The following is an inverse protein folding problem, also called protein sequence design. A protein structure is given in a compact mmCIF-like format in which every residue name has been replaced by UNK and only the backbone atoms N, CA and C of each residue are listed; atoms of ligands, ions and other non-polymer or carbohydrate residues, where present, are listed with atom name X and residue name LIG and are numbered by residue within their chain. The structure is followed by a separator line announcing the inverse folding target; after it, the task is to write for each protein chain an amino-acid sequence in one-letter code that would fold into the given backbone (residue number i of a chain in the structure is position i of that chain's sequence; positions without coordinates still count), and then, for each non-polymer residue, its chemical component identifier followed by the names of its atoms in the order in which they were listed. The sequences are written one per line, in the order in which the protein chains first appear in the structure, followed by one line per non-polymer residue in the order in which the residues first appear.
data_IF_697758697177
#
_entry.id   IF_697758697177
#
_cell.length_a   1.000
_cell.length_b   1.000
_cell.length_c   1.000
_cell.angle_alpha   90.00
_cell.angle_beta   90.00
_cell.angle_gamma   90.00
#
_symmetry.space_group_name_H-M   'P 1'
#
loop_
_entity.id
_entity.type
_entity.pdbx_description
1 polymer ?
#
# COMPACT_ATOMS: atom_id res chain seq x y z
N UNK A 1 -6.19 5.43 -34.19
CA UNK A 1 -5.64 5.23 -33.00
C UNK A 1 -6.84 4.79 -31.72
N UNK A 2 -7.18 3.95 -30.92
CA UNK A 2 -8.38 3.70 -30.12
C UNK A 2 -8.23 4.55 -29.23
N UNK A 3 -9.03 5.58 -28.23
CA UNK A 3 -8.88 6.11 -27.24
C UNK A 3 -8.91 5.64 -25.73
N UNK A 4 -9.57 4.28 -25.95
CA UNK A 4 -10.13 3.74 -24.73
C UNK A 4 -8.23 3.07 -24.64
N UNK A 5 -7.67 2.16 -25.60
CA UNK A 5 -6.36 1.68 -25.28
C UNK A 5 -5.21 2.52 -25.16
N UNK A 6 -5.32 4.10 -24.76
CA UNK A 6 -4.77 4.80 -24.52
C UNK A 6 -4.79 5.08 -23.63
N UNK A 7 -5.99 5.60 -23.48
CA UNK A 7 -6.31 6.00 -21.77
C UNK A 7 -5.65 4.98 -20.63
N UNK A 8 -6.26 3.82 -21.16
CA UNK A 8 -5.98 1.95 -20.31
C UNK A 8 -4.12 2.21 -20.19
N UNK A 9 -3.47 2.32 -21.32
CA UNK A 9 -1.99 2.17 -21.31
C UNK A 9 -1.07 3.43 -20.51
N UNK A 10 -2.23 4.62 -20.56
CA UNK A 10 -1.60 5.67 -20.10
C UNK A 10 -1.55 5.78 -18.34
N UNK A 11 -3.07 5.23 -18.08
CA UNK A 11 -3.81 4.54 -16.80
C UNK A 11 -2.32 4.08 -16.09
N UNK A 12 -1.95 2.51 -16.96
CA UNK A 12 -1.15 2.31 -16.17
C UNK A 12 0.20 2.40 -15.91
N UNK A 13 0.77 3.16 -16.85
CA UNK A 13 1.77 3.40 -16.90
C UNK A 13 2.17 4.72 -15.78
N UNK A 14 0.90 5.93 -15.29
CA UNK A 14 0.86 6.55 -14.13
C UNK A 14 0.45 6.16 -13.07
N UNK A 15 0.06 4.70 -12.69
CA UNK A 15 0.44 3.91 -11.89
C UNK A 15 1.72 3.72 -11.55
N UNK A 16 2.08 3.07 -12.72
CA UNK A 16 3.85 2.37 -12.23
C UNK A 16 4.72 3.56 -11.76
N UNK A 17 4.63 4.77 -12.28
CA UNK A 17 5.52 6.17 -11.95
C UNK A 17 4.75 6.39 -10.34
N UNK A 18 3.72 6.38 -10.10
CA UNK A 18 3.36 6.67 -8.73
C UNK A 18 3.63 5.66 -7.58
N UNK A 19 3.57 4.48 -8.23
CA UNK A 19 4.09 2.93 -6.78
C UNK A 19 5.67 3.35 -7.07
N UNK A 20 5.92 3.51 -7.99
CA UNK A 20 7.89 3.73 -7.62
C UNK A 20 8.45 4.59 -6.67
N UNK A 21 7.76 5.96 -7.10
CA UNK A 21 7.80 7.18 -6.17
C UNK A 21 7.25 6.41 -4.83
N UNK A 22 5.86 6.62 -4.44
CA UNK A 22 5.72 5.93 -3.15
C UNK A 22 6.78 5.02 -2.62
N UNK A 23 7.18 3.43 -3.23
CA UNK A 23 8.07 2.97 -2.84
C UNK A 23 9.76 3.54 -2.61
N UNK A 24 10.05 4.17 -3.19
CA UNK A 24 10.92 5.06 -2.79
C UNK A 24 11.20 6.31 -2.25
N UNK A 25 10.12 6.63 -1.57
CA UNK A 25 9.72 7.25 -0.59
C UNK A 25 8.89 7.24 0.84
N UNK A 26 8.85 6.31 0.92
CA UNK A 26 8.06 5.29 1.71
C UNK A 26 8.85 5.32 3.19
N UNK A 27 8.51 5.50 4.47
CA UNK A 27 9.13 5.15 5.72
C UNK A 27 9.84 3.78 5.61
N UNK A 28 10.98 3.41 6.14
CA UNK A 28 12.27 2.20 6.20
C UNK A 28 11.47 1.81 7.60
N UNK A 29 10.92 2.28 8.44
CA UNK A 29 10.44 1.99 10.22
C UNK A 29 9.23 2.47 10.16
N UNK A 30 8.54 2.66 11.82
CA UNK A 30 7.32 3.03 12.19
C UNK A 30 7.50 4.28 11.88
N UNK A 31 6.55 5.06 11.48
CA UNK A 31 6.15 6.31 11.22
C UNK A 31 5.22 6.83 12.86
N UNK A 32 5.42 8.34 12.70
CA UNK A 32 4.78 8.68 14.10
C UNK A 32 3.28 8.57 14.23
N UNK A 33 2.46 8.04 14.81
CA UNK A 33 0.82 7.73 15.13
C UNK A 33 0.66 6.73 14.99
N UNK A 34 -0.56 6.56 13.70
CA UNK A 34 -1.29 5.41 13.70
C UNK A 34 -0.42 4.07 12.88
N UNK A 35 1.27 4.42 12.38
CA UNK A 35 1.43 3.39 11.83
C UNK A 35 2.22 2.24 12.36
N UNK A 36 2.75 2.92 13.90
CA UNK A 36 3.34 1.71 14.75
C UNK A 36 2.24 0.71 15.10
N UNK A 37 1.00 0.98 15.41
CA UNK A 37 -0.44 0.30 15.63
C UNK A 37 -0.77 -0.51 15.14
N UNK A 38 -0.65 -0.18 13.57
CA UNK A 38 -1.16 -0.79 12.57
C UNK A 38 0.01 -1.90 12.29
N UNK A 39 1.03 -1.35 12.21
CA UNK A 39 2.32 -2.79 11.91
C UNK A 39 2.16 -3.63 13.11
N UNK A 40 2.12 -3.41 14.14
CA UNK A 40 1.95 -4.15 15.39
C UNK A 40 0.65 -4.94 15.61
N UNK A 41 -0.04 -4.04 15.17
CA UNK A 41 -1.51 -4.70 14.63
C UNK A 41 -1.53 -6.21 14.19
N UNK A 42 -0.99 -6.00 12.81
CA UNK A 42 -0.73 -6.83 11.44
C UNK A 42 0.21 -7.60 12.26
N UNK A 43 1.21 -7.65 12.16
CA UNK A 43 1.83 -8.54 12.86
C UNK A 43 1.54 -9.56 13.70
N UNK A 44 0.61 -9.03 14.73
CA UNK A 44 0.21 -9.93 15.90
C UNK A 44 -1.39 -10.47 15.66
N UNK A 45 -1.96 -9.84 15.10
CA UNK A 45 -3.35 -10.22 14.41
C UNK A 45 -4.14 -9.39 15.12
N UNK A 46 -3.71 -8.62 15.94
CA UNK A 46 -4.62 -7.44 17.10
C UNK A 46 -5.69 -6.21 16.37
N UNK A 47 -6.10 -6.24 17.53
CA UNK A 47 -7.47 -4.90 16.88
C UNK A 47 -6.82 -3.43 17.17
N UNK A 48 -6.43 -2.93 15.85
CA UNK A 48 -5.39 -1.19 16.70
C UNK A 48 -7.04 -0.67 17.03
N UNK A 49 -6.44 0.78 17.35
CA UNK A 49 -8.10 1.28 17.80
C UNK A 49 -9.41 1.43 17.10
N UNK A 50 -10.37 1.52 18.12
CA UNK A 50 -11.75 1.15 17.70
C UNK A 50 -11.96 2.10 16.01
N UNK A 51 -12.93 1.59 15.45
CA UNK A 51 -13.09 0.00 15.10
C UNK A 51 -12.62 -0.75 14.29
N UNK A 52 -11.15 -0.73 14.20
CA UNK A 52 -10.08 -1.56 14.05
C UNK A 52 -10.19 -1.55 12.34
N UNK A 53 -9.54 -2.67 11.86
CA UNK A 53 -8.69 -2.75 10.54
C UNK A 53 -8.88 -3.69 9.78
N UNK A 54 -9.66 -5.07 9.55
CA UNK A 54 -9.62 -6.35 9.76
C UNK A 54 -9.12 -6.57 7.98
N UNK A 55 -9.24 -5.85 7.34
CA UNK A 55 -8.94 -6.73 5.90
C UNK A 55 -7.09 -6.34 5.95
N UNK A 56 -7.38 -4.79 6.27
CA UNK A 56 -6.25 -4.30 5.87
C UNK A 56 -4.95 -4.70 7.02
N UNK A 57 -5.77 -5.26 8.10
CA UNK A 57 -4.44 -6.17 8.87
C UNK A 57 -4.60 -8.14 8.29
N UNK A 58 -5.20 -8.38 8.00
CA UNK A 58 -5.29 -9.63 6.85
C UNK A 58 -3.96 -9.22 5.46
N UNK A 59 -4.14 -8.42 5.15
CA UNK A 59 -3.25 -8.43 4.08
C UNK A 59 -1.87 -8.00 4.58
N UNK A 60 -1.72 -7.26 5.82
CA UNK A 60 -0.43 -6.85 5.56
C UNK A 60 0.02 -7.31 6.53
N UNK A 61 -0.62 -8.78 7.77
CA UNK A 61 0.01 -10.04 7.98
C UNK A 61 0.83 -10.38 6.53
N UNK A 62 -0.02 -11.09 5.96
CA UNK A 62 0.31 -11.65 4.20
C UNK A 62 1.66 -11.37 3.96
N UNK A 63 1.60 -10.05 3.71
CA UNK A 63 3.06 -9.10 3.46
C UNK A 63 4.16 -9.48 4.70
N UNK A 64 3.71 -9.28 5.44
CA UNK A 64 5.16 -9.81 6.58
C UNK A 64 5.07 -10.97 6.74
N UNK A 65 4.79 -12.05 6.10
CA UNK A 65 4.95 -13.72 6.24
C UNK A 65 5.50 -13.52 4.63
N UNK A 66 5.77 -12.88 3.48
CA UNK A 66 6.08 -12.44 2.51
C UNK A 66 7.36 -12.03 2.34
N UNK A 67 8.17 -10.98 3.51
CA UNK A 67 9.48 -10.35 3.90
C UNK A 67 9.97 -11.32 4.71
N UNK A 68 9.33 -12.44 4.86
CA UNK A 68 10.28 -13.21 6.46
C UNK A 68 9.74 -13.31 7.81
N UNK A 69 8.70 -12.73 7.84
CA UNK A 69 7.75 -13.03 8.90
C UNK A 69 8.66 -12.88 10.17
N UNK A 70 9.68 -11.60 10.67
CA UNK A 70 10.08 -10.83 11.61
C UNK A 70 9.85 -9.97 12.04
N UNK A 71 10.27 -9.08 13.06
CA UNK A 71 9.81 -7.62 13.68
C UNK A 71 10.69 -6.87 13.14
N UNK A 72 11.90 -7.51 12.35
CA UNK A 72 12.88 -6.62 11.74
C UNK A 72 11.82 -6.19 9.97
N UNK A 73 11.72 -6.78 9.44
CA UNK A 73 10.56 -7.05 8.14
C UNK A 73 9.44 -6.26 8.27
N UNK A 74 8.82 -6.27 9.58
CA UNK A 74 7.57 -5.99 9.12
C UNK A 74 6.89 -4.84 8.68
N UNK A 75 7.91 -3.28 9.52
CA UNK A 75 7.77 -2.49 9.13
C UNK A 75 7.92 -1.64 6.91
N UNK A 76 8.86 -2.42 6.68
CA UNK A 76 8.69 -2.21 5.81
C UNK A 76 7.93 -2.53 4.68
N UNK A 77 7.21 -4.38 5.47
CA UNK A 77 6.42 -5.09 4.53
C UNK A 77 4.80 -4.12 4.39
N UNK A 78 4.87 -3.61 5.44
CA UNK A 78 3.24 -3.17 6.11
C UNK A 78 3.25 -1.83 5.10
N UNK A 79 4.44 -0.68 5.15
CA UNK A 79 4.81 -0.11 4.41
C UNK A 79 4.65 0.02 2.75
N UNK A 80 5.30 -1.08 2.28
CA UNK A 80 5.40 -1.58 1.22
C UNK A 80 3.72 -1.89 0.50
N UNK A 81 3.15 -2.44 1.28
CA UNK A 81 1.35 -2.17 1.24
C UNK A 81 1.01 -1.07 1.25
N UNK A 82 1.10 0.02 1.76
CA UNK A 82 0.31 0.92 1.68
C UNK A 82 0.95 1.86 0.54
N UNK A 83 2.27 1.66 0.74
CA UNK A 83 2.65 2.60 -0.88
C UNK A 83 2.58 2.09 -2.03
N UNK A 84 1.66 0.53 -2.29
CA UNK A 84 1.51 0.26 -3.94
C UNK A 84 0.09 0.20 -3.63
N UNK A 85 -0.99 0.10 -2.65
CA UNK A 85 -2.42 0.50 -2.44
C UNK A 85 -2.45 2.31 -3.41
N UNK A 86 -1.63 3.10 -2.61
CA UNK A 86 -1.67 4.68 -2.73
C UNK A 86 -1.35 4.81 -4.02
N UNK A 87 -0.30 3.56 -4.72
CA UNK A 87 0.39 3.95 -6.14
C UNK A 87 -1.63 3.54 -7.64
N UNK A 88 -1.91 2.85 -6.73
CA UNK A 88 -3.42 2.41 -7.18
C UNK A 88 -4.39 3.11 -7.07
N UNK A 89 -4.85 3.59 -6.22
CA UNK A 89 -5.78 4.85 -5.77
C UNK A 89 -5.29 6.07 -7.02
N UNK A 90 -3.90 6.30 -7.44
CA UNK A 90 -4.17 7.09 -8.61
C UNK A 90 -3.97 6.66 -9.83
N UNK A 91 -4.50 5.66 -10.17
CA UNK A 91 -4.77 4.72 -11.23
C UNK A 91 -6.17 4.73 -11.15
N UNK A 92 -6.76 4.79 -10.36
CA UNK A 92 -8.17 5.02 -10.15
C UNK A 92 -8.63 6.26 -10.30
N UNK A 93 -8.06 7.13 -9.32
CA UNK A 93 -8.11 8.35 -9.65
C UNK A 93 -7.88 9.11 -11.10
N UNK A 94 -6.72 8.92 -11.98
CA UNK A 94 -6.88 8.80 -13.01
C UNK A 94 -8.17 8.96 -14.79
N UNK A 95 -8.48 7.69 -14.21
CA UNK A 95 -9.62 6.92 -14.94
C UNK A 95 -11.06 7.12 -14.35
N UNK A 96 -10.90 8.36 -12.93
CA UNK A 96 -12.25 9.22 -12.43
C UNK A 96 -11.98 10.46 -13.39
N UNK A 97 -10.92 10.59 -14.22
CA UNK A 97 -10.65 12.52 -14.69
C UNK A 97 -10.59 12.37 -16.04
N UNK A 98 -10.37 11.06 -16.55
CA UNK A 98 -10.55 10.84 -18.12
C UNK A 98 -11.54 10.30 -18.61
N UNK A 99 -12.33 11.53 -19.31
CA UNK A 99 -13.45 11.16 -20.51
C UNK A 99 -13.40 10.80 -22.02
#
# INVERSE_FOLDING_TARGET
MNYNRINNLIGWIVCAIACTVYIMTMERTTSFWDTGEFISGAYKLQVPHPPGAPLFLLIGRFFIILFGDNPQTAAIAVNSLSAIASGFTILFLFWTITY
#
